data_IF_469675887090
#
_entry.id   IF_469675887090
#
_cell.length_a   1.000
_cell.length_b   1.000
_cell.length_c   1.000
_cell.angle_alpha   90.00
_cell.angle_beta   90.00
_cell.angle_gamma   90.00
#
_symmetry.space_group_name_H-M   'P 1'
#
loop_
_entity.id
_entity.type
_entity.pdbx_description
1 polymer ?
#
# COMPACT_ATOMS: atom_id res chain seq x y z
N UNK A 1 -12.10 -6.58 -2.20
CA UNK A 1 -11.20 -7.51 -2.98
C UNK A 1 -9.70 -7.44 -3.20
N UNK A 2 -8.95 -8.47 -3.12
CA UNK A 2 -7.60 -8.57 -3.01
C UNK A 2 -7.56 -9.68 -4.27
N UNK A 3 -6.19 -9.51 -4.66
CA UNK A 3 -5.65 -10.15 -6.25
C UNK A 3 -5.03 -11.61 -5.40
N UNK A 4 -4.68 -12.37 -6.28
CA UNK A 4 -4.14 -13.60 -6.51
C UNK A 4 -2.51 -12.74 -5.83
N UNK A 5 -2.07 -13.77 -4.53
CA UNK A 5 -0.69 -13.55 -4.19
C UNK A 5 -0.45 -12.76 -3.24
N UNK A 6 -1.37 -11.75 -2.71
CA UNK A 6 -1.13 -10.52 -1.99
C UNK A 6 -1.21 -11.46 -0.47
N UNK A 7 -0.47 -10.93 0.38
CA UNK A 7 -0.27 -11.24 1.18
C UNK A 7 -0.30 -10.29 2.59
N UNK A 8 -1.50 -10.15 3.66
CA UNK A 8 -1.91 -9.37 4.32
C UNK A 8 -1.83 -9.35 6.25
N UNK A 9 -1.09 -9.11 6.28
CA UNK A 9 -0.23 -9.32 7.80
C UNK A 9 -1.31 -8.67 9.15
N UNK A 10 -0.67 -9.36 9.95
CA UNK A 10 -1.77 -9.44 11.34
C UNK A 10 -2.47 -7.73 11.62
N UNK A 11 -3.24 -7.34 12.35
CA UNK A 11 -4.09 -6.02 12.42
C UNK A 11 -4.10 -5.18 11.23
N UNK A 12 -4.44 -5.80 9.93
CA UNK A 12 -4.49 -4.60 8.87
C UNK A 12 -6.13 -4.46 8.96
N UNK A 13 -6.60 -3.37 8.67
CA UNK A 13 -7.62 -2.77 8.35
C UNK A 13 -7.98 -2.58 6.91
N UNK A 14 -8.87 -2.78 6.14
CA UNK A 14 -9.32 -3.17 5.66
C UNK A 14 -10.74 -2.73 5.01
N UNK A 15 -10.90 -0.77 4.65
CA UNK A 15 -12.33 -0.58 4.61
C UNK A 15 -12.99 -0.94 3.67
N UNK A 16 -14.27 -0.36 3.78
CA UNK A 16 -15.24 -0.91 2.74
C UNK A 16 -14.98 -0.17 1.16
N UNK A 17 -15.36 -0.97 0.17
CA UNK A 17 -14.86 -0.61 -0.69
C UNK A 17 -13.15 -1.05 -1.30
N UNK A 18 -12.77 -1.10 -0.25
CA UNK A 18 -10.88 -1.03 -0.82
C UNK A 18 -10.57 -2.14 -2.04
N UNK A 19 -9.91 -2.07 -2.73
CA UNK A 19 -9.35 -2.57 -3.73
C UNK A 19 -7.80 -2.34 -3.71
N UNK A 20 -7.35 -4.02 -3.48
CA UNK A 20 -5.57 -4.03 -3.55
C UNK A 20 -5.78 -5.65 -4.16
N UNK A 21 -4.56 -4.93 -5.11
CA UNK A 21 -4.03 -5.71 -6.54
C UNK A 21 -3.27 -7.25 -5.96
N UNK A 22 -2.67 -7.76 -6.99
CA UNK A 22 -1.89 -9.17 -6.95
C UNK A 22 -0.38 -8.81 -6.32
N UNK A 23 -0.17 -9.75 -5.67
CA UNK A 23 1.36 -9.72 -5.68
C UNK A 23 1.90 -8.69 -4.30
N UNK A 24 0.81 -7.93 -3.93
CA UNK A 24 0.78 -6.66 -2.84
C UNK A 24 1.53 -7.40 -1.56
N UNK A 25 1.96 -6.66 -0.82
CA UNK A 25 2.16 -7.12 0.60
C UNK A 25 2.00 -5.97 1.80
N UNK A 26 0.48 -6.32 2.51
CA UNK A 26 0.09 -4.73 3.22
C UNK A 26 0.37 -5.28 4.62
N UNK A 27 1.75 -4.73 5.17
CA UNK A 27 2.65 -5.25 6.53
C UNK A 27 1.87 -4.78 7.32
N UNK A 28 1.88 -5.41 8.98
CA UNK A 28 0.83 -5.53 10.20
C UNK A 28 1.02 -4.26 10.52
N UNK A 29 -0.64 -3.74 11.23
CA UNK A 29 -1.61 -2.49 11.55
C UNK A 29 -1.40 -1.24 10.79
N UNK A 30 -1.03 -1.67 9.50
CA UNK A 30 -1.70 -1.02 8.12
C UNK A 30 -3.43 -0.68 8.26
N UNK A 31 -3.70 0.55 7.96
CA UNK A 31 -5.14 0.78 7.74
C UNK A 31 -5.01 1.60 6.68
N UNK A 32 -5.90 0.85 5.72
CA UNK A 32 -6.22 1.05 4.16
C UNK A 32 -8.09 1.85 4.14
N UNK A 33 -8.10 3.04 4.55
CA UNK A 33 -9.45 3.85 4.64
C UNK A 33 -10.42 2.68 4.02
N UNK A 34 -11.62 3.23 4.28
CA UNK A 34 -12.83 2.81 3.53
C UNK A 34 -13.57 3.79 2.96
N UNK A 35 -14.43 3.82 2.13
CA UNK A 35 -15.26 4.65 1.51
C UNK A 35 -16.59 3.77 1.10
N UNK A 36 -18.12 3.88 2.23
CA UNK A 36 -19.24 3.09 1.86
C UNK A 36 -20.08 4.20 1.27
N UNK A 37 -20.05 5.38 2.14
CA UNK A 37 -21.38 6.75 1.32
C UNK A 37 -20.60 7.44 0.70
N UNK A 38 -20.62 8.53 0.23
CA UNK A 38 -21.71 8.71 -1.06
C UNK A 38 -21.59 6.65 -1.66
N UNK A 39 -22.17 6.39 -2.49
CA UNK A 39 -21.74 5.48 -3.69
C UNK A 39 -20.75 5.76 -4.75
N UNK A 40 -21.00 7.09 -4.87
CA UNK A 40 -20.29 7.53 -6.05
C UNK A 40 -18.80 8.00 -5.79
N UNK A 41 -18.36 7.71 -4.51
CA UNK A 41 -17.26 8.24 -3.78
C UNK A 41 -15.87 7.12 -4.49
N UNK A 42 -14.88 7.22 -4.88
CA UNK A 42 -13.65 6.64 -5.40
C UNK A 42 -13.39 5.86 -4.12
N UNK A 43 -13.13 4.60 -4.43
CA UNK A 43 -12.48 3.48 -3.28
C UNK A 43 -10.80 3.26 -3.32
N UNK A 44 -10.47 3.22 -2.15
CA UNK A 44 -9.12 3.19 -2.21
C UNK A 44 -8.69 1.87 -3.14
N UNK A 45 -7.47 2.51 -3.93
CA UNK A 45 -7.00 1.23 -4.92
C UNK A 45 -5.93 0.82 -4.79
N UNK A 46 -5.04 0.41 -4.33
CA UNK A 46 -3.88 -1.09 -4.21
C UNK A 46 -3.41 -1.13 -5.36
N UNK A 47 -2.72 -0.93 -6.02
CA UNK A 47 -2.08 -1.55 -7.94
C UNK A 47 -1.25 -3.08 -7.34
N UNK A 48 -1.06 -3.38 -8.11
CA UNK A 48 0.24 -4.99 -8.42
C UNK A 48 1.12 -4.46 -7.54
N UNK A 49 1.89 -5.61 -7.31
CA UNK A 49 3.27 -5.27 -6.42
C UNK A 49 3.27 -4.10 -5.64
N UNK A 50 2.58 -3.84 -5.46
CA UNK A 50 2.76 -2.71 -4.10
C UNK A 50 3.22 -3.57 -2.33
N UNK A 51 3.82 -2.55 -2.08
CA UNK A 51 4.13 -2.47 -0.77
C UNK A 51 4.04 -1.58 0.06
N UNK A 52 2.47 -1.68 1.31
CA UNK A 52 2.24 -0.62 2.42
C UNK A 52 3.14 -1.33 3.93
N UNK A 53 3.91 -0.45 4.51
CA UNK A 53 4.92 -0.97 5.04
C UNK A 53 3.96 -0.73 6.71
N UNK A 54 4.56 -1.31 7.67
CA UNK A 54 3.91 -1.35 9.07
C UNK A 54 2.93 -0.09 9.22
N UNK A 55 1.99 0.12 9.94
CA UNK A 55 1.25 1.29 10.81
C UNK A 55 0.84 2.08 9.76
N UNK A 56 1.17 2.25 8.02
CA UNK A 56 0.65 2.99 7.24
C UNK A 56 -0.57 3.25 7.31
N UNK A 57 -0.74 4.42 7.10
CA UNK A 57 -2.19 4.78 6.76
C UNK A 57 -2.52 4.94 5.35
N UNK A 58 -3.40 4.90 4.45
CA UNK A 58 -3.69 5.25 3.36
C UNK A 58 -5.09 5.73 3.21
N UNK A 59 -5.71 7.11 3.01
CA UNK A 59 -6.80 7.96 3.29
C UNK A 59 -7.70 7.48 2.10
N UNK A 60 -8.75 7.58 2.21
CA UNK A 60 -9.61 7.58 1.55
C UNK A 60 -9.59 8.04 0.07
N UNK A 61 -10.01 7.24 -1.02
CA UNK A 61 -9.91 8.10 -2.28
C UNK A 61 -8.58 7.82 -3.08
N UNK A 62 -7.30 7.05 -2.15
CA UNK A 62 -6.15 7.82 -2.60
C UNK A 62 -5.85 6.36 -3.81
N UNK A 63 -5.16 6.12 -4.91
CA UNK A 63 -4.97 5.33 -5.51
C UNK A 63 -3.19 4.97 -5.74
N UNK A 64 -2.89 3.94 -5.05
CA UNK A 64 -1.36 3.57 -4.85
C UNK A 64 -0.85 3.04 -6.10
N UNK A 65 0.23 3.61 -6.93
CA UNK A 65 0.26 2.99 -8.37
C UNK A 65 1.57 1.93 -8.35
N UNK A 66 1.37 0.83 -9.70
CA UNK A 66 1.74 -0.02 -9.43
C UNK A 66 3.36 -0.52 -9.22
N UNK A 67 4.07 -1.34 -8.04
CA UNK A 67 4.86 -1.52 -7.87
C UNK A 67 5.72 -0.19 -6.61
N UNK A 68 5.02 0.63 -6.25
CA UNK A 68 5.52 1.56 -5.51
C UNK A 68 5.05 1.16 -3.79
N UNK A 69 5.97 1.68 -3.31
CA UNK A 69 6.56 1.13 -1.74
C UNK A 69 6.20 2.45 -0.75
N UNK A 70 5.07 2.36 -0.04
CA UNK A 70 4.69 3.23 1.37
C UNK A 70 5.27 2.66 2.35
N UNK A 71 6.40 3.54 2.79
CA UNK A 71 7.01 3.41 4.28
C UNK A 71 6.38 3.26 5.19
N UNK A 72 7.24 2.75 6.08
CA UNK A 72 6.21 2.12 7.57
C UNK A 72 5.84 3.56 8.11
N UNK A 73 4.96 3.66 8.44
CA UNK A 73 4.19 4.91 9.51
C UNK A 73 4.12 6.10 8.65
N UNK A 74 3.77 6.02 7.37
CA UNK A 74 3.42 7.06 6.26
C UNK A 74 1.92 6.92 6.50
N UNK A 75 1.42 8.61 6.38
CA UNK A 75 0.40 8.49 6.12
C UNK A 75 -0.09 9.50 4.13
N UNK A 76 -0.88 8.59 3.68
CA UNK A 76 -0.71 8.98 2.10
C UNK A 76 -2.00 9.73 1.98
N UNK A 77 -1.63 10.67 1.40
CA UNK A 77 -3.14 11.98 1.80
C UNK A 77 -3.11 11.70 0.00
N UNK A 78 -2.54 11.64 -0.66
CA UNK A 78 -2.01 12.07 -2.40
C UNK A 78 -2.51 10.58 -2.92
N UNK A 79 -2.56 10.37 -4.09
CA UNK A 79 -2.13 9.28 -5.36
C UNK A 79 -0.62 9.46 -5.29
N UNK A 80 -0.09 7.85 -5.48
CA UNK A 80 0.48 7.57 -5.46
C UNK A 80 1.61 6.98 -6.76
N UNK A 81 2.53 7.84 -7.80
CA UNK A 81 2.64 6.98 -8.61
C UNK A 81 3.29 5.73 -8.70
N UNK A 82 3.07 4.74 -9.80
CA UNK A 82 3.72 3.96 -9.80
C UNK A 82 5.32 4.23 -9.54
N UNK A 83 5.96 2.68 -9.25
CA UNK A 83 7.52 2.60 -9.09
C UNK A 83 8.04 3.71 -8.08
N UNK A 84 7.52 4.11 -6.83
CA UNK A 84 8.17 5.50 -6.62
C UNK A 84 7.46 4.30 -4.76
N UNK A 85 8.80 5.42 -3.93
CA UNK A 85 8.82 4.94 -2.60
C UNK A 85 8.42 6.16 -1.42
N UNK A 86 7.04 6.50 -1.07
CA UNK A 86 6.62 7.82 -0.26
C UNK A 86 6.89 7.41 1.14
N UNK A 87 7.12 8.50 1.98
CA UNK A 87 7.13 8.50 3.06
C UNK A 87 6.60 9.59 3.98
N UNK A 88 6.64 9.71 5.45
CA UNK A 88 6.40 10.43 6.62
C UNK A 88 5.16 11.08 6.48
N UNK A 89 4.45 12.31 7.27
CA UNK A 89 3.26 12.82 7.56
C UNK A 89 3.34 13.89 7.61
N UNK A 90 2.49 14.50 5.96
CA UNK A 90 1.92 13.55 4.94
C UNK A 90 2.94 13.21 4.20
N UNK A 91 2.76 12.02 3.78
CA UNK A 91 3.66 10.73 2.86
C UNK A 91 4.04 11.59 1.79
N UNK A 92 5.79 12.23 1.54
CA UNK A 92 5.92 12.54 -0.03
C UNK A 92 6.55 11.76 -0.48
N UNK A 93 7.11 11.46 -2.27
CA UNK A 93 8.00 10.61 -2.46
C UNK A 93 9.47 11.43 -2.65
N UNK A 94 10.19 9.99 -1.95
CA UNK A 94 11.57 10.31 -1.52
C UNK A 94 12.57 9.42 -2.71
N UNK A 95 12.20 8.54 -3.34
CA UNK A 95 13.18 8.23 -4.45
C UNK A 95 12.13 7.02 -5.37
N UNK A 96 12.69 6.56 -6.23
CA UNK A 96 12.26 5.80 -7.48
C UNK A 96 12.34 3.88 -6.86
N UNK A 97 11.51 3.34 -6.82
CA UNK A 97 12.07 1.93 -6.38
C UNK A 97 13.12 1.45 -7.29
N UNK A 98 14.36 1.12 -6.68
CA UNK A 98 15.29 0.64 -7.93
C UNK A 98 15.56 -0.90 -7.29
N UNK A 99 16.95 -1.34 -8.01
CA UNK A 99 17.23 -3.16 -7.41
C UNK A 99 17.40 -3.19 -6.08
N UNK A 100 18.02 -2.54 -5.63
CA UNK A 100 18.79 -2.46 -4.19
C UNK A 100 17.20 -2.19 -3.33
N UNK A 101 15.98 -1.51 -3.51
CA UNK A 101 14.56 -1.43 -2.58
C UNK A 101 14.01 -2.52 -2.85
N UNK A 102 14.21 -3.23 -4.10
CA UNK A 102 13.62 -4.65 -4.94
C UNK A 102 14.16 -5.85 -3.95
N UNK A 103 15.38 -5.89 -4.13
CA UNK A 103 16.33 -6.60 -2.98
C UNK A 103 15.74 -6.75 -2.05
N UNK A 104 15.89 -5.65 -1.33
CA UNK A 104 15.52 -5.80 0.62
C UNK A 104 14.11 -6.26 0.28
N UNK A 105 13.52 -5.91 -0.62
CA UNK A 105 11.76 -6.58 -0.41
C UNK A 105 11.78 -8.10 -0.34
N UNK A 106 12.18 -8.48 -1.64
CA UNK A 106 12.48 -9.66 -1.62
C UNK A 106 12.98 -10.59 -0.68
N UNK A 107 13.62 -9.83 0.06
CA UNK A 107 14.57 -11.04 1.31
C UNK A 107 14.13 -10.76 2.28
N UNK A 108 13.16 -9.55 2.92
CA UNK A 108 11.75 -9.46 3.74
C UNK A 108 10.49 -10.30 3.11
N UNK A 109 10.31 -11.06 2.23
CA UNK A 109 9.74 -11.18 2.00
C UNK A 109 10.12 -12.84 2.35
N UNK A 110 11.16 -13.15 1.63
CA UNK A 110 11.60 -14.52 2.02
C UNK A 110 11.82 -14.86 3.25
N UNK A 111 12.17 -14.67 4.21
CA UNK A 111 12.03 -14.58 5.77
C UNK A 111 10.75 -14.76 6.18
N UNK A 112 9.46 -14.74 5.35
CA UNK A 112 8.39 -14.76 5.71
C UNK A 112 7.54 -16.20 5.71
N UNK A 113 8.27 -16.70 4.51
CA UNK A 113 7.96 -17.59 4.62
C UNK A 113 7.87 -19.11 5.05
#
# INVERSE_FOLDING_TARGET
EIGDGTMIDMNVVLGGRAKVGKNCHIEAGSVIAGVIEPPSADPVIIEDNVIVGANAVVLEGVRVGKGSVVAAGAVVTENVPEGVVVAGMPARIIKNVDEKTASKTELVQDLRK
#
